data_IF_581616028518
#
_entry.id   IF_581616028518
#
_cell.length_a   1.000
_cell.length_b   1.000
_cell.length_c   1.000
_cell.angle_alpha   90.00
_cell.angle_beta   90.00
_cell.angle_gamma   90.00
#
_symmetry.space_group_name_H-M   'P 1'
#
loop_
_entity.id
_entity.type
_entity.pdbx_description
1 polymer ?
#
# COMPACT_ATOMS: atom_id res chain seq x y z
N UNK A 1 16.69 29.63 5.04
CA UNK A 1 16.34 28.64 4.04
C UNK A 1 14.34 29.22 4.82
N UNK A 2 13.90 30.09 4.05
CA UNK A 2 12.04 29.99 3.69
C UNK A 2 11.90 29.25 2.90
N UNK A 3 10.76 28.24 4.28
CA UNK A 3 9.94 27.42 3.89
C UNK A 3 8.80 28.14 3.20
N UNK A 4 8.59 28.17 2.11
CA UNK A 4 7.36 29.12 1.05
C UNK A 4 6.40 28.02 1.47
N UNK A 5 5.46 28.04 2.11
CA UNK A 5 4.03 27.26 2.02
C UNK A 5 3.86 27.19 0.78
N UNK A 6 4.33 25.49 0.01
CA UNK A 6 3.53 25.22 -0.88
C UNK A 6 2.05 25.20 -1.11
N UNK A 7 1.17 25.55 -1.65
CA UNK A 7 -0.41 25.75 -1.56
C UNK A 7 -0.97 24.36 -1.37
N UNK A 8 -1.70 24.07 0.29
CA UNK A 8 -2.12 22.61 0.06
C UNK A 8 -3.44 22.52 -0.84
N UNK A 9 -3.46 21.56 -1.56
CA UNK A 9 -4.43 20.99 -2.70
C UNK A 9 -5.87 21.33 -1.74
N UNK A 10 -6.42 22.61 -2.89
CA UNK A 10 -7.55 22.53 -2.01
C UNK A 10 -9.07 21.27 -2.50
N UNK A 11 -8.18 20.06 -2.38
CA UNK A 11 -9.37 18.45 -2.73
C UNK A 11 -8.94 17.74 -1.63
N UNK A 12 -9.82 17.19 -1.33
CA UNK A 12 -9.57 16.07 0.07
C UNK A 12 -8.39 15.04 -0.42
N UNK A 13 -7.78 14.50 0.48
CA UNK A 13 -6.26 13.38 0.38
C UNK A 13 -6.66 12.30 -0.36
N UNK A 14 -7.65 12.35 0.31
CA UNK A 14 -9.00 10.46 -0.53
C UNK A 14 -9.37 10.78 -1.83
N UNK A 15 -9.20 11.82 -2.89
CA UNK A 15 -9.50 12.03 -3.91
C UNK A 15 -9.01 11.02 -5.07
N UNK A 16 -9.62 10.00 -5.47
CA UNK A 16 -8.86 8.90 -5.98
C UNK A 16 -8.41 9.68 -7.51
N UNK A 17 -6.88 9.80 -7.66
CA UNK A 17 -7.09 10.31 -9.44
C UNK A 17 -5.69 8.93 -9.63
N UNK A 18 -5.60 7.84 -9.37
CA UNK A 18 -4.76 6.64 -9.84
C UNK A 18 -5.00 5.64 -8.66
N UNK A 19 -5.11 4.39 -8.35
CA UNK A 19 -4.51 3.02 -7.24
C UNK A 19 -3.67 3.14 -7.02
N UNK A 20 -3.64 3.05 -5.72
CA UNK A 20 -2.81 3.87 -4.63
C UNK A 20 -1.55 2.57 -4.26
N UNK A 21 -0.97 2.83 -5.10
CA UNK A 21 0.85 1.78 -5.05
C UNK A 21 0.87 1.53 -3.71
N UNK A 22 0.90 0.00 -3.21
CA UNK A 22 1.52 -0.16 -1.46
C UNK A 22 2.99 -1.01 -1.76
N UNK A 23 3.86 -0.84 -1.21
CA UNK A 23 4.59 -1.74 -1.31
C UNK A 23 4.90 -2.43 -0.06
N UNK A 24 4.54 -3.90 0.51
CA UNK A 24 5.23 -4.82 1.78
C UNK A 24 6.60 -5.35 1.61
N UNK A 25 7.38 -4.50 3.03
CA UNK A 25 8.49 -5.34 2.67
C UNK A 25 8.48 -6.86 3.73
N UNK A 26 8.62 -7.74 3.48
CA UNK A 26 8.02 -9.11 3.89
C UNK A 26 6.81 -10.02 3.50
N UNK A 27 6.91 -11.19 3.32
CA UNK A 27 5.77 -12.45 3.29
C UNK A 27 5.78 -13.04 4.00
N UNK A 28 6.17 -12.50 5.32
CA UNK A 28 5.66 -13.40 6.51
C UNK A 28 4.22 -13.00 7.01
N UNK A 29 3.54 -13.58 8.16
CA UNK A 29 2.33 -13.32 8.46
C UNK A 29 1.30 -11.74 8.04
N UNK A 30 1.99 -11.21 8.71
CA UNK A 30 1.47 -9.40 8.26
C UNK A 30 1.48 -9.15 7.09
N UNK A 31 2.38 -9.50 6.27
CA UNK A 31 2.13 -9.23 4.68
C UNK A 31 0.98 -9.99 3.77
N UNK A 32 1.11 -11.39 4.24
CA UNK A 32 0.18 -12.13 3.55
C UNK A 32 -1.01 -11.60 3.80
N UNK A 33 -1.20 -11.28 5.90
CA UNK A 33 -2.91 -10.99 5.60
C UNK A 33 -3.00 -9.64 5.58
N UNK A 34 -2.10 -8.39 4.69
CA UNK A 34 -2.67 -7.65 4.17
C UNK A 34 -2.98 -7.46 2.84
N UNK A 35 -2.12 -8.73 2.04
CA UNK A 35 -2.71 -9.24 0.86
C UNK A 35 -4.02 -9.69 1.09
N UNK A 36 -4.97 -10.48 1.93
CA UNK A 36 -6.11 -11.77 1.81
C UNK A 36 -6.84 -10.76 2.23
N UNK A 37 -6.95 -9.64 3.47
CA UNK A 37 -7.73 -7.99 3.34
C UNK A 37 -7.80 -7.40 1.82
N UNK A 38 -7.04 -7.21 1.28
CA UNK A 38 -6.82 -6.36 -0.11
C UNK A 38 -7.71 -7.30 -1.04
N UNK A 39 -7.56 -8.48 -1.08
CA UNK A 39 -8.20 -9.58 -2.22
C UNK A 39 -9.49 -10.36 -1.77
N UNK A 40 -9.71 -10.22 -0.21
CA UNK A 40 -10.88 -10.91 -0.16
C UNK A 40 -11.80 -10.53 0.63
N UNK A 41 -11.29 -9.82 2.23
CA UNK A 41 -11.89 -9.06 2.68
C UNK A 41 -12.55 -7.36 2.10
N UNK A 42 -12.12 -7.04 2.00
CA UNK A 42 -11.77 -5.52 1.90
C UNK A 42 -12.07 -5.26 0.21
N UNK A 43 -11.95 -6.30 -0.46
CA UNK A 43 -11.94 -5.96 -1.89
C UNK A 43 -11.48 -4.40 -2.58
N UNK A 44 -10.30 -4.24 -2.39
CA UNK A 44 -9.32 -2.88 -2.75
C UNK A 44 -8.59 -3.24 -3.99
N UNK A 45 -8.54 -3.93 -4.75
CA UNK A 45 -8.06 -4.15 -5.87
C UNK A 45 -8.21 -3.24 -7.00
N UNK A 46 -9.73 -2.67 -7.35
CA UNK A 46 -9.59 -1.07 -8.00
C UNK A 46 -8.81 0.21 -7.18
N UNK A 47 -8.65 0.25 -6.11
CA UNK A 47 -7.83 1.16 -5.72
C UNK A 47 -6.42 1.07 -5.15
N UNK A 48 -6.07 0.02 -4.87
CA UNK A 48 -4.75 -0.21 -4.71
C UNK A 48 -3.72 -1.54 -5.14
N UNK A 49 -2.67 -1.08 -5.54
CA UNK A 49 -2.22 -1.65 -6.33
C UNK A 49 -0.74 -2.18 -5.53
N UNK A 50 -0.87 -3.27 -4.86
CA UNK A 50 -0.17 -4.08 -3.71
C UNK A 50 0.45 -5.25 -4.29
N UNK A 51 2.05 -4.66 -4.06
CA UNK A 51 3.18 -5.45 -4.28
C UNK A 51 4.02 -5.63 -2.50
N UNK A 52 4.52 -7.52 -2.87
CA UNK A 52 4.69 -7.39 -1.32
C UNK A 52 6.25 -8.60 -2.17
N UNK A 53 6.99 -7.89 -1.51
CA UNK A 53 8.81 -8.48 -1.20
C UNK A 53 9.57 -9.06 -0.16
N UNK A 54 9.72 -9.94 -0.35
CA UNK A 54 10.82 -10.75 0.59
C UNK A 54 12.29 -11.47 0.01
N UNK A 55 12.86 -11.14 1.18
CA UNK A 55 14.25 -11.49 0.79
C UNK A 55 14.24 -13.33 0.55
N UNK A 56 13.56 -13.96 1.20
CA UNK A 56 13.49 -15.33 1.07
C UNK A 56 13.25 -15.93 0.33
N UNK A 57 13.36 -16.68 -0.88
CA UNK A 57 12.52 -17.47 -1.61
C UNK A 57 11.43 -18.22 -1.42
N UNK A 58 11.11 -18.56 -0.48
CA UNK A 58 9.77 -18.94 0.35
C UNK A 58 8.68 -18.25 1.41
N UNK A 59 7.76 -18.38 1.52
CA UNK A 59 6.65 -17.62 2.00
C UNK A 59 6.57 -17.98 3.72
N UNK A 60 6.38 -17.16 4.21
CA UNK A 60 5.92 -17.76 5.82
C UNK A 60 6.61 -16.74 7.38
N UNK A 61 7.82 -16.36 6.95
CA UNK A 61 8.72 -15.24 7.36
C UNK A 61 9.64 -16.22 8.45
N UNK A 62 9.57 -16.02 9.73
CA UNK A 62 10.33 -16.87 10.63
C UNK A 62 10.63 -18.43 10.58
#
# INVERSE_FOLDING_TARGET
MTITPEPLLKKPAFTPTRKMRVVCIGAGFGGLMIADKVQHELKLEDEIDLTIYDRNADIGGT
#
